data_IF_732019764710
#
_entry.id   IF_732019764710
#
_cell.length_a   1.000
_cell.length_b   1.000
_cell.length_c   1.000
_cell.angle_alpha   90.00
_cell.angle_beta   90.00
_cell.angle_gamma   90.00
#
_symmetry.space_group_name_H-M   'P 1'
#
loop_
_entity.id
_entity.type
_entity.pdbx_description
1 polymer ?
#
# COMPACT_ATOMS: atom_id res chain seq x y z
N UNK A 1 0.86 -15.73 16.70
CA UNK A 1 1.23 -14.75 15.54
C UNK A 1 1.08 -15.07 14.51
N UNK A 2 1.14 -16.72 14.26
CA UNK A 2 0.71 -17.17 12.61
C UNK A 2 -0.60 -16.86 12.20
N UNK A 3 -1.50 -16.47 13.06
CA UNK A 3 -2.99 -16.49 12.62
C UNK A 3 -3.04 -15.02 12.62
N UNK A 4 -2.36 -13.95 13.14
CA UNK A 4 -2.53 -12.83 13.08
C UNK A 4 -1.63 -12.53 11.40
N UNK A 5 -0.25 -13.00 10.71
CA UNK A 5 0.16 -12.57 9.60
C UNK A 5 -0.65 -13.67 8.78
N UNK A 6 -1.60 -14.49 8.78
CA UNK A 6 -2.36 -15.09 7.76
C UNK A 6 -3.73 -14.72 7.46
N UNK A 7 -4.36 -13.64 8.75
CA UNK A 7 -5.03 -12.82 8.41
C UNK A 7 -4.63 -11.52 7.15
N UNK A 8 -3.34 -10.65 7.35
CA UNK A 8 -3.20 -10.00 7.20
C UNK A 8 -2.64 -9.71 5.58
N UNK A 9 -2.06 -11.11 5.57
CA UNK A 9 -2.10 -11.99 4.01
C UNK A 9 -2.88 -11.90 3.29
N UNK A 10 -4.29 -12.36 3.87
CA UNK A 10 -5.72 -12.95 2.97
C UNK A 10 -5.72 -10.95 2.84
N UNK A 11 -5.78 -10.16 3.88
CA UNK A 11 -6.38 -8.70 3.01
C UNK A 11 -4.67 -8.59 1.90
N UNK A 12 -3.43 -8.70 2.08
CA UNK A 12 -3.18 -7.84 1.27
C UNK A 12 -2.83 -8.35 -0.27
N UNK A 13 -3.12 -9.49 -0.29
CA UNK A 13 -3.60 -10.40 -1.94
C UNK A 13 -4.35 -9.82 -2.12
N UNK A 14 -5.65 -9.09 -1.52
CA UNK A 14 -6.80 -8.10 -2.59
C UNK A 14 -6.17 -6.97 -2.75
N UNK A 15 -5.21 -6.12 -2.39
CA UNK A 15 -4.55 -4.93 -2.54
C UNK A 15 -4.31 -4.69 -4.23
N UNK A 16 -4.20 -5.69 -4.67
CA UNK A 16 -4.44 -5.30 -6.50
C UNK A 16 -3.35 -4.80 -6.89
N UNK A 17 -2.51 -3.96 -6.38
CA UNK A 17 -1.31 -2.95 -6.61
C UNK A 17 -0.30 -3.93 -7.66
N UNK A 18 -0.01 -3.29 -8.96
CA UNK A 18 0.89 -3.70 -9.96
C UNK A 18 2.41 -3.89 -9.09
N UNK A 19 2.75 -5.19 -9.21
CA UNK A 19 4.40 -5.69 -8.51
C UNK A 19 5.07 -5.10 -9.49
N UNK A 20 4.80 -4.55 -10.78
CA UNK A 20 5.62 -4.52 -12.26
C UNK A 20 5.67 -3.03 -12.50
N UNK A 21 6.89 -2.51 -12.73
CA UNK A 21 6.83 -1.28 -13.35
C UNK A 21 5.38 -0.86 -14.55
N UNK A 22 5.52 -2.08 -15.52
CA UNK A 22 4.69 -2.22 -16.64
C UNK A 22 3.67 -2.55 -16.18
N UNK A 23 2.82 -2.44 -15.15
CA UNK A 23 1.50 -2.45 -14.64
C UNK A 23 1.06 -0.97 -13.91
N UNK A 24 2.38 -0.50 -13.51
CA UNK A 24 1.90 0.80 -13.24
C UNK A 24 1.93 1.70 -14.29
N UNK A 25 2.71 1.73 -15.35
CA UNK A 25 2.36 2.11 -16.46
C UNK A 25 1.43 2.55 -17.31
N UNK A 26 0.84 1.31 -17.36
CA UNK A 26 -0.25 1.23 -17.91
C UNK A 26 -1.61 2.09 -17.54
N UNK A 27 -1.57 1.99 -15.83
CA UNK A 27 -2.52 2.07 -15.64
C UNK A 27 -2.15 4.23 -15.45
N UNK A 28 -1.17 4.15 -15.11
CA UNK A 28 -0.92 5.87 -15.65
C UNK A 28 -1.20 6.35 -17.10
N UNK A 29 -0.64 5.50 -17.88
CA UNK A 29 -1.34 6.24 -19.67
C UNK A 29 -3.12 5.98 -19.41
N UNK A 30 -3.55 4.53 -19.15
CA UNK A 30 -5.54 4.79 -18.78
C UNK A 30 -5.39 6.16 -18.71
N UNK A 31 -5.08 6.59 -17.33
CA UNK A 31 -5.36 7.53 -16.58
C UNK A 31 -5.34 8.90 -17.37
N UNK A 32 -4.44 9.35 -17.90
CA UNK A 32 -4.02 10.01 -19.68
C UNK A 32 -5.07 10.05 -20.43
N UNK A 33 -5.48 9.32 -20.81
CA UNK A 33 -6.42 8.81 -21.87
C UNK A 33 -7.82 8.63 -21.07
N UNK A 34 -7.87 8.99 -20.00
CA UNK A 34 -9.43 9.37 -19.26
C UNK A 34 -9.99 8.46 -18.88
N UNK A 35 -9.38 7.09 -18.88
CA UNK A 35 -9.77 5.98 -18.61
C UNK A 35 -9.41 5.87 -17.19
N UNK A 36 -9.93 6.37 -16.31
CA UNK A 36 -9.59 5.69 -14.69
C UNK A 36 -10.09 4.31 -13.76
N UNK A 37 -10.95 3.38 -14.98
CA UNK A 37 -11.76 2.42 -14.16
C UNK A 37 -10.38 1.85 -13.02
N UNK A 38 -9.23 0.94 -13.79
CA UNK A 38 -8.29 0.30 -13.02
C UNK A 38 -7.62 1.22 -11.79
N UNK A 39 -7.64 2.79 -11.84
CA UNK A 39 -6.93 3.15 -10.39
C UNK A 39 -7.96 3.42 -9.92
N UNK A 40 -9.48 3.56 -10.07
CA UNK A 40 -10.45 3.67 -9.21
C UNK A 40 -10.70 2.39 -8.37
N UNK A 41 -10.50 1.14 -9.19
CA UNK A 41 -10.98 -0.04 -8.49
C UNK A 41 -9.06 -0.52 -7.41
N UNK A 42 -8.11 0.03 -7.94
CA UNK A 42 -7.27 0.39 -7.24
C UNK A 42 -7.51 1.16 -5.38
N UNK A 43 -7.84 1.96 -5.56
CA UNK A 43 -7.97 3.19 -4.44
C UNK A 43 -9.37 2.17 -3.55
N UNK A 44 -10.02 1.75 -3.96
CA UNK A 44 -11.09 0.71 -3.28
C UNK A 44 -10.71 -0.58 -3.05
N UNK A 45 -10.05 -0.69 -3.79
CA UNK A 45 -8.86 -2.45 -2.80
C UNK A 45 -8.16 -1.60 -2.14
N UNK A 46 -7.42 -0.87 -2.11
CA UNK A 46 -6.20 -0.13 -1.17
C UNK A 46 -7.76 0.33 0.62
N UNK A 47 -8.57 0.88 0.03
CA UNK A 47 -9.34 1.63 0.97
C UNK A 47 -9.42 0.33 1.75
N UNK A 48 -10.44 -0.79 1.06
CA UNK A 48 -10.83 -2.15 1.89
C UNK A 48 -9.96 -2.87 2.43
N UNK A 49 -8.38 -3.05 2.29
CA UNK A 49 -7.17 -3.37 2.75
C UNK A 49 -7.11 -2.88 3.93
N UNK A 50 -6.87 -1.09 4.04
CA UNK A 50 -6.92 -0.33 5.25
C UNK A 50 -7.77 -0.76 6.30
N UNK A 51 -9.08 -0.32 5.66
CA UNK A 51 -10.24 -1.17 6.70
C UNK A 51 -10.04 -2.55 7.40
N UNK A 52 -10.05 -3.14 6.62
CA UNK A 52 -9.89 -4.45 7.48
C UNK A 52 -8.53 -5.13 8.12
N UNK A 53 -7.40 -4.25 7.09
CA UNK A 53 -5.88 -4.34 8.11
C UNK A 53 -6.53 -3.74 9.61
N UNK A 54 -7.07 -2.93 9.97
CA UNK A 54 -7.32 -1.54 11.09
C UNK A 54 -8.35 -2.70 11.81
N UNK A 55 -9.30 -3.62 11.50
CA UNK A 55 -9.87 -4.51 12.19
C UNK A 55 -9.24 -6.04 12.76
N UNK A 56 -8.06 -5.76 11.99
CA UNK A 56 -6.96 -7.22 12.83
C UNK A 56 -6.99 -6.90 14.39
N UNK A 57 -6.88 -7.71 15.21
CA UNK A 57 -6.36 -7.15 16.37
C UNK A 57 -4.67 -7.57 16.51
N UNK A 58 -4.09 -6.74 16.49
CA UNK A 58 -2.70 -7.47 16.40
C UNK A 58 -1.83 -7.62 18.11
N UNK A 59 -1.49 -8.95 18.03
CA UNK A 59 -0.61 -9.42 19.31
C UNK A 59 0.10 -8.01 19.81
N UNK A 60 0.57 -7.58 21.36
CA UNK A 60 1.71 -6.99 21.57
C UNK A 60 2.78 -6.48 20.77
N UNK A 61 3.71 -8.15 20.08
CA UNK A 61 5.18 -8.29 19.83
C UNK A 61 4.59 -7.44 18.14
N UNK A 62 3.80 -7.70 17.57
CA UNK A 62 3.58 -6.94 16.42
C UNK A 62 2.60 -5.76 16.21
N UNK A 63 2.68 -5.38 17.58
CA UNK A 63 2.17 -3.64 17.14
C UNK A 63 2.83 -2.60 16.38
N UNK A 64 4.12 -2.31 16.51
CA UNK A 64 4.83 -1.70 15.69
C UNK A 64 5.28 -2.19 14.46
N UNK A 65 4.53 -3.04 13.86
CA UNK A 65 4.83 -3.46 12.31
C UNK A 65 3.38 -2.97 12.16
N UNK A 66 2.14 -3.82 12.81
CA UNK A 66 1.17 -3.31 12.58
C UNK A 66 0.87 -1.69 12.29
N UNK A 67 1.17 -1.05 13.14
CA UNK A 67 1.09 0.36 13.66
C UNK A 67 1.78 0.78 12.19
N UNK A 68 2.73 0.29 11.54
CA UNK A 68 3.75 0.83 10.41
C UNK A 68 2.87 0.24 9.10
N UNK A 69 2.25 -0.98 8.98
CA UNK A 69 1.56 -1.35 8.18
C UNK A 69 0.09 -0.25 7.80
N UNK A 70 -0.28 -0.36 9.06
CA UNK A 70 -1.62 0.72 8.78
C UNK A 70 -1.52 1.92 8.05
N UNK A 71 -0.36 2.92 8.69
CA UNK A 71 0.29 4.01 8.29
C UNK A 71 0.47 4.28 6.74
N UNK A 72 1.39 3.23 6.01
CA UNK A 72 1.77 2.63 4.97
C UNK A 72 0.41 2.79 4.11
N UNK A 73 -0.30 2.05 4.67
CA UNK A 73 -1.99 1.72 3.39
C UNK A 73 -2.70 2.92 3.85
N UNK A 74 -2.73 3.53 4.69
CA UNK A 74 -3.12 5.02 4.62
C UNK A 74 -2.78 5.82 4.10
N UNK A 75 -1.52 6.38 3.76
CA UNK A 75 -0.57 7.00 2.86
C UNK A 75 -0.21 6.87 1.18
N UNK A 76 -0.55 5.32 0.78
CA UNK A 76 -0.83 4.91 -0.33
C UNK A 76 -2.62 5.55 -0.55
N UNK A 77 -2.67 5.32 0.02
CA UNK A 77 -4.39 5.62 -0.42
C UNK A 77 -4.29 7.21 -0.62
N UNK A 78 -3.88 8.32 0.14
CA UNK A 78 -3.91 9.70 0.01
C UNK A 78 -2.66 9.58 -1.21
N UNK A 79 -1.82 9.10 -1.19
CA UNK A 79 -1.12 9.18 -2.22
C UNK A 79 -1.64 8.68 -3.99
N UNK A 80 -2.83 7.96 -3.99
CA UNK A 80 -3.28 7.64 -5.05
C UNK A 80 -4.53 8.55 -4.92
N UNK A 81 -5.16 9.36 -4.41
CA UNK A 81 -6.25 9.98 -4.61
C UNK A 81 -5.71 11.30 -4.80
N UNK A 82 -4.52 11.99 -4.32
CA UNK A 82 -3.87 12.71 -4.94
C UNK A 82 -3.97 12.90 -6.27
N UNK A 83 -2.51 11.56 -6.73
CA UNK A 83 -2.63 11.50 -8.08
C UNK A 83 -3.57 11.65 -8.80
N UNK A 84 -4.75 10.61 -8.61
CA UNK A 84 -5.87 11.25 -9.13
C UNK A 84 -6.58 12.46 -9.61
N UNK A 85 -6.82 13.34 -8.27
CA UNK A 85 -6.99 14.88 -8.52
C UNK A 85 -6.04 15.70 -9.55
N UNK A 86 -4.49 15.93 -9.51
CA UNK A 86 -3.73 16.18 -9.83
C UNK A 86 -3.65 15.79 -11.32
N UNK A 87 -3.92 14.50 -12.17
CA UNK A 87 -4.27 14.14 -13.33
C UNK A 87 -5.40 14.24 -14.40
N UNK A 88 -6.65 14.08 -13.06
CA UNK A 88 -7.96 15.57 -13.71
C UNK A 88 -7.89 16.72 -13.99
N UNK A 89 -7.23 17.20 -12.72
CA UNK A 89 -7.22 18.86 -12.59
C UNK A 89 -6.36 19.22 -13.49
N UNK A 90 -5.58 19.04 -14.26
CA UNK A 90 -4.26 19.22 -15.23
C UNK A 90 -3.24 20.12 -13.99
N UNK A 91 -2.87 19.82 -13.19
CA UNK A 91 -2.49 20.40 -12.34
C UNK A 91 -1.06 19.65 -11.72
N UNK A 92 -0.17 19.97 -12.80
CA UNK A 92 1.27 19.26 -12.42
C UNK A 92 2.05 19.63 -11.59
N UNK A 93 1.94 20.95 -10.99
CA UNK A 93 2.41 21.93 -9.81
C UNK A 93 2.29 20.61 -8.69
N UNK A 94 1.78 19.60 -8.54
CA UNK A 94 1.64 18.65 -7.46
C UNK A 94 2.75 17.52 -7.65
N UNK A 95 2.86 17.16 -8.85
CA UNK A 95 4.01 16.03 -8.96
C UNK A 95 5.02 16.05 -8.60
N UNK A 96 5.90 17.09 -8.05
CA UNK A 96 7.25 16.42 -7.36
C UNK A 96 6.99 16.58 -6.00
N UNK A 97 5.81 16.91 -5.10
CA UNK A 97 5.32 16.66 -3.76
C UNK A 97 5.06 15.26 -3.79
N UNK A 98 4.26 14.91 -4.84
CA UNK A 98 4.05 13.33 -4.66
C UNK A 98 4.96 12.31 -5.04
N UNK A 99 5.75 12.96 -5.64
CA UNK A 99 7.39 12.35 -5.83
C UNK A 99 7.62 11.87 -4.67
N UNK A 100 8.43 12.66 -3.94
CA UNK A 100 8.98 13.24 -2.82
C UNK A 100 7.97 12.04 -1.96
N UNK A 101 6.65 12.47 -1.96
CA UNK A 101 5.84 11.12 -1.01
C UNK A 101 6.04 9.46 -1.45
N UNK A 102 6.00 9.42 -2.41
CA UNK A 102 6.33 8.17 -3.00
C UNK A 102 7.57 7.66 -2.80
N UNK A 103 8.20 8.05 -2.84
CA UNK A 103 9.62 8.16 -2.00
C UNK A 103 10.35 7.91 -0.53
N UNK A 104 9.24 8.50 0.16
CA UNK A 104 9.09 8.25 1.57
C UNK A 104 8.19 7.03 1.76
N UNK A 105 7.27 6.65 0.84
CA UNK A 105 6.21 5.71 1.22
C UNK A 105 7.41 4.29 0.70
N UNK A 106 8.04 4.09 -0.46
CA UNK A 106 8.72 3.42 -0.87
C UNK A 106 9.79 2.77 0.72
N UNK A 107 10.28 3.48 1.06
CA UNK A 107 11.46 3.69 2.19
C UNK A 107 10.80 2.71 3.39
N UNK A 108 9.42 3.43 3.61
CA UNK A 108 8.26 2.58 5.01
C UNK A 108 7.93 1.10 4.41
N UNK A 109 7.91 1.00 3.18
CA UNK A 109 7.63 -0.24 2.70
C UNK A 109 8.33 -1.58 2.31
N UNK A 110 9.78 -0.69 2.63
CA UNK A 110 11.24 -1.36 3.35
C UNK A 110 11.16 -1.41 4.32
N UNK A 111 11.15 -1.26 4.73
CA UNK A 111 11.04 -1.18 7.08
C UNK A 111 10.25 -2.10 6.80
N UNK A 112 9.09 -1.62 6.43
CA UNK A 112 7.77 -2.62 6.88
C UNK A 112 8.26 -4.70 6.23
N UNK A 113 8.81 -4.67 5.43
CA UNK A 113 9.79 -5.84 4.56
C UNK A 113 10.21 -6.43 5.59
N UNK A 114 11.47 -5.47 6.00
CA UNK A 114 12.76 -5.78 7.26
C UNK A 114 11.74 -5.97 8.50
N UNK A 115 10.85 -5.19 9.32
CA UNK A 115 10.47 -5.98 10.76
C UNK A 115 9.62 -6.84 10.18
N UNK A 116 8.79 -7.42 8.76
CA UNK A 116 8.19 -8.64 9.00
C UNK A 116 8.61 -9.98 8.95
N UNK A 117 10.46 -9.21 8.34
CA UNK A 117 11.44 -10.83 8.35
C UNK A 117 11.79 -11.06 9.41
N UNK A 118 12.26 -9.96 10.39
CA UNK A 118 12.36 -10.05 11.86
C UNK A 118 11.46 -10.58 12.95
N UNK A 119 10.17 -10.01 12.59
CA UNK A 119 9.06 -11.19 13.11
C UNK A 119 8.98 -12.42 13.17
N UNK A 120 9.01 -12.64 11.53
CA UNK A 120 8.91 -13.98 11.44
C UNK A 120 10.36 -14.88 11.76
N UNK A 121 11.24 -14.04 12.26
CA UNK A 121 12.11 -15.34 12.43
C UNK A 121 12.66 -15.43 13.66
N UNK A 122 12.26 -14.30 14.51
CA UNK A 122 12.04 -14.60 16.02
C UNK A 122 11.12 -15.10 16.51
N UNK A 123 10.18 -15.42 15.30
CA UNK A 123 8.80 -16.35 16.16
C UNK A 123 8.88 -18.01 15.31
N UNK A 124 9.76 -18.12 14.14
CA UNK A 124 10.07 -19.31 13.76
C UNK A 124 8.68 -19.46 12.30
N UNK A 125 8.51 -18.65 11.94
CA UNK A 125 7.27 -18.18 10.71
C UNK A 125 8.03 -18.82 9.75
N UNK A 126 7.83 -19.45 8.75
CA UNK A 126 8.86 -19.09 7.44
C UNK A 126 8.07 -17.97 6.50
N UNK A 127 9.68 -17.54 6.25
CA UNK A 127 9.52 -15.97 5.04
C UNK A 127 9.65 -16.29 4.05
N UNK A 128 8.69 -15.35 3.06
CA UNK A 128 8.26 -15.44 1.79
C UNK A 128 8.63 -14.95 0.83
#
# INVERSE_FOLDING_TARGET
MAAYFAQVKRVQGVGGLPQDQAGVQRILIAMLQGDTSDFDRLMVATETAEREVKAIQAPPECQAYHALLVSVLAESRALLADLRAATVGQDTGGLASLAARAASLQAKAEELKTQERELRRTYDLPVQ
#
